data_IF_622765358981
#
_entry.id   IF_622765358981
#
_cell.length_a   1.000
_cell.length_b   1.000
_cell.length_c   1.000
_cell.angle_alpha   90.00
_cell.angle_beta   90.00
_cell.angle_gamma   90.00
#
_symmetry.space_group_name_H-M   'P 1'
#
loop_
_entity.id
_entity.type
_entity.pdbx_description
1 polymer ?
#
# COMPACT_ATOMS: atom_id res chain seq x y z
N UNK A 1 34.15 32.65 37.39
CA UNK A 1 33.14 33.74 37.67
C UNK A 1 32.67 34.60 36.53
N UNK A 2 32.03 34.90 35.58
CA UNK A 2 32.27 35.81 34.79
C UNK A 2 31.18 37.01 35.61
N UNK A 3 32.23 38.03 36.27
CA UNK A 3 31.10 38.96 36.24
C UNK A 3 30.37 39.92 35.05
N UNK A 4 29.63 39.68 35.11
CA UNK A 4 28.39 40.84 34.55
C UNK A 4 29.16 42.05 34.90
N UNK A 5 29.07 42.67 33.48
CA UNK A 5 29.65 43.81 33.72
C UNK A 5 27.97 44.74 34.14
N UNK A 6 28.36 46.03 35.17
CA UNK A 6 27.83 46.93 35.62
C UNK A 6 26.63 47.94 35.18
N UNK A 7 25.50 46.91 34.52
CA UNK A 7 24.40 47.79 33.26
C UNK A 7 23.83 49.38 33.81
N UNK A 8 24.21 50.20 33.61
CA UNK A 8 23.34 51.21 33.97
C UNK A 8 21.48 51.46 33.93
N UNK A 9 21.18 51.44 35.34
CA UNK A 9 19.85 51.02 36.01
C UNK A 9 19.10 51.38 34.61
N UNK A 10 18.86 52.62 33.66
CA UNK A 10 18.27 52.54 32.63
C UNK A 10 18.20 51.52 31.41
N UNK A 11 19.49 50.80 31.43
CA UNK A 11 19.15 49.14 30.92
C UNK A 11 19.49 48.26 31.37
N UNK A 12 19.08 47.98 32.42
CA UNK A 12 19.19 46.91 33.25
C UNK A 12 17.20 46.68 32.98
N UNK A 13 16.42 47.54 33.22
CA UNK A 13 15.18 47.22 32.38
C UNK A 13 14.87 46.63 31.10
N UNK A 14 15.82 47.30 30.34
CA UNK A 14 16.00 47.03 28.77
C UNK A 14 15.95 45.65 28.62
N UNK A 15 17.45 45.30 28.78
CA UNK A 15 17.54 43.77 29.28
C UNK A 15 17.24 43.13 30.33
N UNK A 16 16.73 42.97 31.08
CA UNK A 16 15.43 41.88 31.47
C UNK A 16 14.31 41.50 30.77
N UNK A 17 14.04 43.03 29.72
CA UNK A 17 12.64 42.52 29.01
C UNK A 17 13.07 41.83 27.39
N UNK A 18 14.68 42.19 27.17
CA UNK A 18 15.12 41.56 26.09
C UNK A 18 15.36 40.39 26.26
N UNK A 19 15.47 39.58 27.65
CA UNK A 19 16.09 38.43 28.03
C UNK A 19 14.59 37.88 28.02
N UNK A 20 13.78 38.09 28.60
CA UNK A 20 12.25 37.45 28.59
C UNK A 20 11.92 37.19 27.30
N UNK A 21 11.48 38.23 26.57
CA UNK A 21 11.37 38.55 25.39
C UNK A 21 11.95 36.95 24.24
N UNK A 22 13.60 36.71 24.48
CA UNK A 22 14.01 35.46 24.28
C UNK A 22 13.48 34.61 24.83
N UNK A 23 14.11 34.22 26.04
CA UNK A 23 13.18 33.16 26.34
C UNK A 23 11.66 32.84 25.90
N UNK A 24 10.76 33.50 25.90
CA UNK A 24 9.68 33.35 25.37
C UNK A 24 9.92 32.95 23.68
N UNK A 25 10.75 33.55 22.99
CA UNK A 25 10.44 33.54 21.68
C UNK A 25 11.14 31.82 21.69
N UNK A 26 11.98 31.59 22.00
CA UNK A 26 12.77 29.86 22.07
C UNK A 26 11.28 29.11 22.67
N UNK A 27 10.95 29.28 23.71
CA UNK A 27 9.99 28.49 24.23
C UNK A 27 8.91 28.27 23.45
N UNK A 28 8.22 29.39 22.87
CA UNK A 28 7.13 29.39 21.08
C UNK A 28 8.01 28.71 20.49
N UNK A 29 9.04 28.85 19.64
CA UNK A 29 10.16 27.78 18.84
C UNK A 29 9.94 26.37 19.30
N UNK A 30 10.49 26.12 20.24
CA UNK A 30 10.74 24.37 20.67
C UNK A 30 9.17 24.19 20.74
N UNK A 31 7.94 24.76 21.15
CA UNK A 31 5.80 24.50 21.08
C UNK A 31 6.34 24.17 19.89
N UNK A 32 6.78 25.16 19.00
CA UNK A 32 6.09 24.91 17.53
C UNK A 32 6.92 23.54 16.83
N UNK A 33 7.85 23.79 16.84
CA UNK A 33 8.86 22.51 16.48
C UNK A 33 8.60 20.93 17.12
N UNK A 34 7.63 20.75 18.67
CA UNK A 34 7.65 20.15 19.38
C UNK A 34 6.09 19.52 18.24
N UNK A 35 5.40 20.56 18.24
CA UNK A 35 3.78 20.42 17.27
C UNK A 35 4.00 19.60 15.84
N UNK A 36 5.37 20.33 15.60
CA UNK A 36 4.85 19.77 13.73
C UNK A 36 6.18 18.26 13.96
N UNK A 37 6.76 17.75 15.03
CA UNK A 37 7.89 16.93 15.34
C UNK A 37 6.36 15.42 15.67
N UNK A 38 5.42 15.93 16.39
CA UNK A 38 4.22 15.09 16.89
C UNK A 38 3.11 15.03 15.62
N UNK A 39 2.78 16.09 15.16
CA UNK A 39 1.38 16.15 13.94
C UNK A 39 1.97 16.16 13.09
N UNK A 40 2.81 15.58 12.09
CA UNK A 40 3.52 15.99 10.84
C UNK A 40 2.15 15.84 9.75
N UNK A 41 2.81 16.85 8.70
CA UNK A 41 1.56 16.68 8.02
C UNK A 41 2.23 16.13 6.45
N UNK A 42 1.64 14.71 5.63
CA UNK A 42 2.14 14.31 4.78
C UNK A 42 1.70 14.83 3.53
N UNK A 43 2.43 15.63 3.21
CA UNK A 43 1.72 15.97 1.41
C UNK A 43 2.79 14.81 0.19
N UNK A 44 1.59 14.67 -0.97
CA UNK A 44 1.93 14.15 -2.16
C UNK A 44 1.62 14.85 -3.10
N UNK A 45 1.83 14.79 -4.21
CA UNK A 45 2.22 15.70 -5.54
C UNK A 45 1.93 14.71 -6.63
N UNK A 46 1.35 15.48 -7.82
CA UNK A 46 0.94 15.29 -9.00
C UNK A 46 1.57 16.10 -10.14
N UNK A 47 2.57 16.20 -10.64
CA UNK A 47 2.65 17.42 -11.85
C UNK A 47 2.27 16.42 -13.06
N UNK A 48 1.36 16.67 -14.25
CA UNK A 48 0.94 16.68 -14.89
C UNK A 48 1.82 17.30 -16.15
N UNK A 49 2.73 17.97 -16.09
CA UNK A 49 3.79 18.44 -16.85
C UNK A 49 5.42 17.92 -16.67
N UNK A 50 5.53 17.24 -15.27
CA UNK A 50 7.10 16.82 -15.29
C UNK A 50 7.08 15.43 -15.58
N UNK A 51 8.06 14.89 -15.44
CA UNK A 51 8.54 13.39 -15.93
C UNK A 51 8.00 12.92 -14.80
N UNK A 52 7.50 11.23 -14.89
CA UNK A 52 6.64 10.68 -13.22
C UNK A 52 7.90 10.43 -11.79
N UNK A 53 9.48 10.50 -12.30
CA UNK A 53 9.96 10.61 -10.67
C UNK A 53 10.21 11.48 -10.26
N UNK A 54 9.53 12.65 -10.50
CA UNK A 54 9.10 13.80 -9.19
C UNK A 54 7.39 13.57 -8.57
N UNK A 55 6.69 12.50 -8.82
CA UNK A 55 5.48 12.84 -8.74
C UNK A 55 5.32 12.00 -7.35
N UNK A 56 4.63 11.84 -6.35
CA UNK A 56 4.41 11.45 -4.84
C UNK A 56 3.27 10.67 -4.88
N UNK A 57 2.05 11.14 -5.58
CA UNK A 57 0.95 10.19 -6.18
C UNK A 57 0.66 9.41 -6.82
N UNK A 58 -0.11 8.58 -6.85
CA UNK A 58 0.02 7.53 -7.84
C UNK A 58 -1.05 8.07 -9.19
N UNK A 59 -0.29 7.73 -10.40
CA UNK A 59 -0.78 7.82 -11.27
C UNK A 59 -1.96 8.17 -11.71
N UNK A 60 -2.61 9.44 -11.86
CA UNK A 60 -3.65 9.56 -11.88
C UNK A 60 -4.81 8.71 -13.21
N UNK A 61 -6.07 8.45 -12.70
CA UNK A 61 -7.13 7.48 -14.18
C UNK A 61 -8.18 8.01 -14.70
N UNK A 62 -8.89 7.53 -15.45
CA UNK A 62 -10.22 7.62 -15.86
C UNK A 62 -10.93 7.10 -15.22
N UNK A 63 -12.47 7.02 -14.88
CA UNK A 63 -13.46 6.09 -14.06
C UNK A 63 -12.92 4.25 -15.15
N UNK A 64 -12.41 4.23 -16.14
CA UNK A 64 -12.35 3.46 -17.05
C UNK A 64 -10.78 3.03 -17.19
N UNK A 65 -10.42 3.34 -15.87
CA UNK A 65 -9.16 2.97 -15.38
C UNK A 65 -7.67 3.17 -16.54
N UNK A 66 -8.11 4.02 -17.37
CA UNK A 66 -7.02 4.58 -18.79
C UNK A 66 -6.43 6.14 -18.19
N UNK A 67 -4.95 5.75 -18.10
CA UNK A 67 -4.03 6.78 -17.93
C UNK A 67 -4.46 7.96 -18.15
N UNK A 68 -4.49 8.89 -17.51
CA UNK A 68 -4.83 10.34 -17.41
C UNK A 68 -3.41 11.26 -17.03
N UNK A 69 -2.68 11.26 -17.81
CA UNK A 69 -1.68 12.04 -17.45
C UNK A 69 -1.13 13.21 -17.97
N UNK A 70 -2.36 13.89 -18.86
CA UNK A 70 -2.10 15.16 -19.48
C UNK A 70 -2.78 16.05 -18.47
N UNK A 71 -3.52 15.66 -17.37
CA UNK A 71 -4.53 16.01 -16.38
C UNK A 71 -6.01 16.85 -16.94
N UNK A 72 -6.37 15.92 -17.85
CA UNK A 72 -7.75 16.40 -19.18
C UNK A 72 -8.88 15.62 -17.73
N UNK A 73 -9.86 16.25 -17.74
CA UNK A 73 -11.22 15.93 -17.25
C UNK A 73 -12.33 16.20 -18.30
N UNK A 74 -12.97 15.74 -19.07
CA UNK A 74 -13.95 16.20 -19.57
C UNK A 74 -15.42 15.76 -18.89
N UNK A 75 -16.15 17.03 -18.47
CA UNK A 75 -17.44 17.06 -18.13
C UNK A 75 -18.10 15.99 -17.85
N UNK A 76 -18.24 16.16 -17.00
CA UNK A 76 -19.16 15.26 -15.91
C UNK A 76 -18.16 13.77 -15.83
N UNK A 77 -16.96 13.87 -16.28
CA UNK A 77 -15.80 13.05 -15.62
C UNK A 77 -15.76 12.68 -14.44
N UNK A 78 -14.62 11.32 -14.05
CA UNK A 78 -13.62 11.72 -12.95
C UNK A 78 -12.78 11.39 -13.36
N UNK A 79 -11.63 12.22 -12.26
CA UNK A 79 -9.99 11.85 -12.14
C UNK A 79 -10.06 10.99 -11.27
N UNK A 80 -9.35 10.31 -11.24
CA UNK A 80 -9.22 9.42 -9.84
C UNK A 80 -7.68 8.93 -9.37
N UNK A 81 -6.99 9.05 -8.59
CA UNK A 81 -5.73 9.12 -7.54
C UNK A 81 -5.91 8.69 -6.84
N UNK A 82 -4.77 7.97 -5.96
CA UNK A 82 -4.60 7.21 -4.96
C UNK A 82 -3.44 7.83 -4.35
N UNK A 83 -3.96 7.87 -2.72
CA UNK A 83 -2.31 8.31 -1.63
C UNK A 83 -2.19 7.21 -0.81
N UNK A 84 -1.17 6.77 -0.53
CA UNK A 84 -0.91 5.69 0.53
C UNK A 84 0.34 6.24 1.98
N UNK A 85 -0.84 6.12 2.82
CA UNK A 85 -0.23 6.88 3.70
C UNK A 85 -0.30 6.12 5.38
N UNK A 86 0.84 5.36 6.45
CA UNK A 86 0.37 5.02 7.40
C UNK A 86 0.20 6.10 8.83
N UNK A 87 -0.53 5.65 9.67
CA UNK A 87 -1.17 6.38 10.77
C UNK A 87 -2.60 6.80 10.46
N UNK A 88 -2.93 8.04 12.11
CA UNK A 88 -3.80 8.32 11.98
C UNK A 88 -4.14 10.17 11.57
N UNK A 89 -5.26 10.15 11.04
CA UNK A 89 -5.16 11.37 10.28
C UNK A 89 -6.84 11.76 10.50
N UNK A 90 -7.13 13.07 11.00
CA UNK A 90 -7.96 13.87 11.08
C UNK A 90 -8.60 14.79 10.54
N UNK A 91 -7.89 15.29 9.04
CA UNK A 91 -7.80 16.43 8.18
C UNK A 91 -7.33 15.51 6.88
N UNK A 92 -7.96 16.25 5.56
CA UNK A 92 -7.62 15.94 4.54
C UNK A 92 -7.88 16.95 3.64
N UNK A 93 -6.54 17.83 2.71
CA UNK A 93 -6.72 19.26 2.39
C UNK A 93 -5.98 18.55 0.59
N UNK A 94 -7.30 18.74 -0.28
CA UNK A 94 -6.67 19.41 -1.67
C UNK A 94 -6.36 20.08 -2.30
N UNK A 95 -5.31 20.80 -3.04
CA UNK A 95 -5.00 21.58 -3.68
C UNK A 95 -4.85 20.98 -4.76
N UNK A 96 -5.37 22.07 -5.69
CA UNK A 96 -5.61 21.68 -7.38
C UNK A 96 -5.16 23.45 -8.00
N UNK A 97 -4.44 22.82 -8.93
CA UNK A 97 -4.35 24.38 -9.83
C UNK A 97 -4.62 23.91 -11.26
N UNK A 98 -5.46 24.58 -11.96
CA UNK A 98 -5.39 24.26 -12.91
C UNK A 98 -4.28 24.94 -14.45
N UNK A 99 -4.38 24.46 -15.75
CA UNK A 99 -4.01 24.86 -16.99
C UNK A 99 -4.09 26.46 -16.76
N UNK A 100 -3.59 27.33 -17.05
CA UNK A 100 -3.55 28.98 -17.66
C UNK A 100 -4.89 29.29 -18.89
N UNK A 101 -5.05 27.78 -19.64
CA UNK A 101 -6.27 28.01 -20.68
C UNK A 101 -6.95 27.24 -20.56
N UNK A 102 -7.20 26.85 -19.35
CA UNK A 102 -8.14 25.82 -18.89
C UNK A 102 -9.83 26.49 -18.48
N UNK A 103 -10.37 25.86 -18.62
CA UNK A 103 -12.51 26.63 -18.42
C UNK A 103 -12.26 26.28 -16.75
N UNK A 104 -13.20 27.08 -16.42
CA UNK A 104 -13.22 27.73 -14.67
C UNK A 104 -14.53 26.95 -14.48
N UNK A 105 -14.42 25.83 -13.40
CA UNK A 105 -15.81 25.28 -13.42
C UNK A 105 -16.55 25.65 -12.19
N UNK A 106 -17.34 26.29 -12.20
CA UNK A 106 -18.79 27.02 -11.50
C UNK A 106 -18.71 25.60 -10.24
N UNK A 107 -19.09 23.96 -10.75
CA UNK A 107 -19.19 23.30 -9.43
C UNK A 107 -17.98 22.05 -9.20
N UNK A 108 -17.59 21.37 -8.45
CA UNK A 108 -16.85 20.25 -9.07
C UNK A 108 -16.00 20.08 -7.00
N UNK A 109 -16.07 18.73 -7.10
CA UNK A 109 -16.15 18.30 -5.65
C UNK A 109 -14.81 16.88 -5.97
N UNK A 110 -14.20 17.33 -4.79
CA UNK A 110 -13.20 15.57 -4.13
C UNK A 110 -14.12 14.87 -2.90
N UNK A 111 -14.18 13.85 -3.45
CA UNK A 111 -14.54 12.73 -2.77
C UNK A 111 -13.77 11.56 -2.36
N UNK A 112 -13.38 11.35 -1.13
CA UNK A 112 -12.32 10.24 -0.54
C UNK A 112 -13.02 9.47 -0.38
N UNK A 113 -12.39 8.17 -0.36
CA UNK A 113 -12.79 6.45 0.22
C UNK A 113 -11.32 6.33 0.82
N UNK A 114 -11.43 5.31 2.07
CA UNK A 114 -10.26 4.52 2.00
C UNK A 114 -10.66 3.44 2.11
N UNK A 115 -9.17 2.27 1.78
CA UNK A 115 -9.43 0.77 1.87
C UNK A 115 -7.90 0.37 1.71
N UNK A 116 -7.68 -0.88 1.41
CA UNK A 116 -7.04 -1.66 0.81
C UNK A 116 -6.75 -1.12 -1.07
N UNK A 117 -5.93 -0.59 -2.09
CA UNK A 117 -5.86 -0.57 -3.41
C UNK A 117 -6.56 -1.76 -4.33
N UNK A 118 -6.41 -3.18 -3.47
CA UNK A 118 -6.63 -4.28 -4.07
C UNK A 118 -8.72 -4.59 -4.06
N UNK A 119 -9.23 -3.76 -2.94
CA UNK A 119 -10.29 -3.91 -2.50
C UNK A 119 -11.48 -3.28 -3.51
N UNK A 120 -10.84 -2.20 -4.03
CA UNK A 120 -11.14 -1.47 -5.55
C UNK A 120 -10.89 -2.35 -6.56
N UNK A 121 -10.43 -3.39 -7.06
CA UNK A 121 -10.54 -3.83 -7.92
C UNK A 121 -11.77 -4.43 -8.81
N UNK A 122 -12.12 -4.58 -9.58
CA UNK A 122 -13.36 -4.95 -9.93
C UNK A 122 -13.69 -6.55 -9.34
N UNK A 123 -15.01 -6.86 -9.29
CA UNK A 123 -14.98 -8.07 -8.92
C UNK A 123 -15.06 -8.85 -9.89
N UNK A 124 -14.44 -10.10 -10.02
CA UNK A 124 -14.31 -11.01 -11.62
C UNK A 124 -15.15 -11.93 -10.83
N UNK A 125 -15.52 -12.96 -12.20
CA UNK A 125 -16.01 -14.70 -11.65
C UNK A 125 -15.38 -15.36 -10.45
N UNK A 126 -16.39 -15.66 -9.61
CA UNK A 126 -16.03 -16.62 -8.09
C UNK A 126 -15.19 -17.94 -8.90
N UNK A 127 -14.05 -17.93 -8.02
CA UNK A 127 -13.67 -19.73 -8.54
C UNK A 127 -14.48 -20.37 -7.27
N UNK A 128 -14.69 -21.53 -8.71
CA UNK A 128 -15.62 -22.49 -8.00
C UNK A 128 -15.36 -23.79 -7.83
N UNK A 129 -13.69 -24.19 -8.23
CA UNK A 129 -13.35 -24.95 -8.44
C UNK A 129 -11.62 -25.00 -7.60
N UNK A 130 -10.61 -25.91 -7.27
CA UNK A 130 -9.58 -26.15 -6.80
C UNK A 130 -9.01 -26.49 -8.07
N UNK A 131 -7.48 -25.55 -8.34
CA UNK A 131 -7.06 -26.22 -9.40
C UNK A 131 -6.31 -27.35 -9.46
N UNK A 132 -6.83 -27.84 -11.20
CA UNK A 132 -6.62 -29.63 -11.56
C UNK A 132 -5.62 -29.66 -12.07
N UNK A 133 -4.39 -30.62 -11.26
CA UNK A 133 -3.01 -30.93 -11.89
C UNK A 133 -3.03 -32.16 -11.83
N UNK A 134 -2.36 -33.25 -12.48
CA UNK A 134 -2.08 -34.36 -12.18
C UNK A 134 -0.49 -34.37 -11.30
N UNK A 135 -0.73 -34.79 -10.23
CA UNK A 135 0.81 -35.00 -9.17
C UNK A 135 1.16 -36.14 -9.32
N UNK A 136 2.31 -36.01 -9.59
CA UNK A 136 3.00 -37.59 -9.06
C UNK A 136 4.26 -37.68 -7.52
N UNK A 137 4.34 -38.62 -7.21
CA UNK A 137 5.15 -38.62 -6.07
C UNK A 137 6.11 -39.78 -6.44
N UNK A 138 7.35 -39.56 -6.42
CA UNK A 138 8.20 -40.90 -6.80
C UNK A 138 9.60 -40.83 -5.88
N UNK A 139 9.53 -41.58 -5.58
CA UNK A 139 10.28 -41.56 -4.04
C UNK A 139 9.68 -40.28 -3.16
N UNK A 140 10.76 -39.15 -3.01
CA UNK A 140 10.44 -38.04 -1.99
C UNK A 140 10.48 -36.78 -2.59
N UNK A 141 10.07 -37.56 -3.81
CA UNK A 141 10.26 -36.12 -5.43
C UNK A 141 9.13 -35.59 -6.09
N UNK A 142 8.44 -34.72 -5.85
CA UNK A 142 7.11 -34.40 -6.63
C UNK A 142 7.15 -33.87 -7.81
N UNK A 143 6.69 -34.34 -8.65
CA UNK A 143 6.41 -33.18 -10.32
C UNK A 143 4.66 -33.70 -10.59
N UNK A 144 4.80 -32.60 -11.28
CA UNK A 144 3.49 -32.27 -12.06
C UNK A 144 3.52 -32.37 -14.00
N UNK A 145 2.66 -32.80 -14.07
CA UNK A 145 2.25 -34.03 -15.52
C UNK A 145 1.41 -33.09 -16.49
N UNK A 146 2.16 -31.88 -17.65
CA UNK A 146 1.73 -31.36 -18.53
C UNK A 146 2.08 -31.16 -19.80
N UNK A 147 0.89 -31.84 -20.35
CA UNK A 147 1.09 -32.56 -21.89
C UNK A 147 2.24 -33.40 -22.31
N UNK A 148 1.97 -34.36 -21.58
CA UNK A 148 3.45 -35.87 -21.43
C UNK A 148 4.19 -35.11 -21.36
N UNK A 149 4.77 -34.31 -20.49
CA UNK A 149 5.95 -33.61 -20.03
C UNK A 149 6.23 -33.49 -18.25
N UNK A 150 6.25 -34.18 -17.49
CA UNK A 150 6.98 -34.30 -16.05
C UNK A 150 7.67 -32.53 -15.55
N UNK A 151 7.39 -32.01 -14.98
CA UNK A 151 7.57 -30.43 -14.24
C UNK A 151 7.94 -31.17 -12.77
N UNK A 152 9.28 -30.75 -12.55
CA UNK A 152 9.67 -30.92 -11.27
C UNK A 152 9.27 -29.58 -9.98
N UNK A 153 8.68 -30.13 -9.28
CA UNK A 153 8.88 -28.95 -8.21
C UNK A 153 10.18 -28.91 -7.38
N UNK A 154 10.87 -27.72 -7.28
CA UNK A 154 12.20 -26.99 -7.00
C UNK A 154 11.94 -27.87 -5.32
N UNK A 155 11.38 -28.16 -4.59
CA UNK A 155 11.23 -28.51 -3.41
C UNK A 155 9.34 -29.21 -2.97
N UNK A 156 9.79 -30.23 -1.85
CA UNK A 156 8.40 -30.34 -1.13
C UNK A 156 7.34 -28.80 -0.79
N UNK A 157 8.21 -28.39 -0.05
CA UNK A 157 7.81 -27.14 0.50
C UNK A 157 6.97 -26.28 -0.55
N UNK A 158 7.67 -26.04 -1.93
CA UNK A 158 6.85 -25.61 -3.07
C UNK A 158 5.98 -26.15 -3.71
N UNK A 159 5.92 -27.86 -3.57
CA UNK A 159 4.56 -28.96 -3.81
C UNK A 159 3.42 -28.25 -2.71
N UNK A 160 3.87 -28.34 -1.18
CA UNK A 160 2.76 -28.23 -0.47
C UNK A 160 2.68 -27.03 -0.28
N UNK A 161 2.81 -25.83 -0.54
CA UNK A 161 2.03 -24.25 -0.60
C UNK A 161 0.98 -24.31 -1.98
N UNK A 162 0.98 -25.18 -2.78
CA UNK A 162 -0.06 -25.25 -4.13
C UNK A 162 -0.93 -26.48 -4.04
N UNK A 163 -0.76 -27.74 -3.11
CA UNK A 163 -1.13 -29.01 -2.90
C UNK A 163 -1.13 -29.58 -1.90
N UNK A 164 -1.78 -30.66 -1.56
CA UNK A 164 -1.59 -31.50 -0.59
C UNK A 164 -1.38 -33.05 -0.79
N UNK A 165 -0.47 -33.39 0.07
CA UNK A 165 -0.09 -34.65 -0.12
C UNK A 165 -0.90 -35.75 -0.79
N UNK A 166 -2.24 -35.75 -0.09
CA UNK A 166 -3.10 -36.80 -0.90
C UNK A 166 -3.37 -37.00 -2.08
N UNK A 167 -3.07 -35.21 -3.18
CA UNK A 167 -3.54 -35.07 -3.75
C UNK A 167 -1.85 -35.77 -4.99
N UNK A 168 -1.15 -36.33 -4.60
CA UNK A 168 0.48 -37.12 -5.11
C UNK A 168 -0.30 -38.55 -5.95
N UNK A 169 -0.53 -38.96 -6.63
CA UNK A 169 0.16 -40.29 -7.06
C UNK A 169 1.23 -41.16 -7.20
N UNK A 170 1.16 -41.81 -6.05
CA UNK A 170 2.73 -42.64 -5.50
C UNK A 170 2.92 -43.60 -7.08
N UNK A 171 4.14 -43.41 -7.56
CA UNK A 171 4.93 -44.06 -8.84
C UNK A 171 6.26 -44.24 -8.54
N UNK A 172 6.79 -45.65 -9.32
CA UNK A 172 8.50 -45.61 -9.40
C UNK A 172 9.49 -45.03 -10.41
N UNK A 173 10.56 -45.10 -10.28
CA UNK A 173 11.25 -44.78 -10.67
C UNK A 173 11.25 -44.83 -12.47
N UNK A 174 10.71 -46.44 -13.07
CA UNK A 174 10.77 -46.74 -14.15
C UNK A 174 9.20 -45.27 -14.94
N UNK A 175 8.61 -44.93 -14.52
CA UNK A 175 7.70 -43.94 -14.49
C UNK A 175 8.42 -42.61 -14.70
N UNK A 176 9.15 -42.68 -15.04
CA UNK A 176 10.55 -41.09 -15.18
C UNK A 176 11.08 -41.43 -16.76
N UNK A 177 11.31 -42.61 -16.67
CA UNK A 177 11.90 -43.54 -18.04
C UNK A 177 10.75 -42.94 -19.08
N UNK A 178 9.50 -43.35 -18.97
CA UNK A 178 8.05 -43.21 -19.85
C UNK A 178 7.83 -41.57 -20.18
N UNK A 179 8.19 -40.65 -19.70
CA UNK A 179 7.92 -39.64 -20.00
C UNK A 179 9.08 -38.63 -20.13
N UNK A 180 8.79 -37.47 -20.44
CA UNK A 180 10.18 -36.25 -20.95
C UNK A 180 10.32 -35.49 -19.65
N UNK A 181 11.18 -35.39 -18.61
CA UNK A 181 11.28 -34.66 -17.94
C UNK A 181 11.75 -32.81 -18.41
N UNK A 182 11.14 -31.99 -17.84
CA UNK A 182 11.45 -30.81 -18.26
C UNK A 182 12.84 -30.03 -17.44
N UNK A 183 13.41 -28.89 -17.98
CA UNK A 183 14.44 -28.46 -17.60
C UNK A 183 13.66 -27.15 -16.88
N UNK A 184 12.32 -26.83 -16.47
CA UNK A 184 12.09 -26.40 -15.82
C UNK A 184 11.15 -27.07 -14.56
N UNK A 185 11.24 -25.75 -13.59
CA UNK A 185 11.38 -26.22 -12.07
C UNK A 185 9.75 -25.11 -11.72
N UNK A 186 8.98 -26.17 -10.96
CA UNK A 186 7.85 -25.63 -10.09
C UNK A 186 8.22 -24.89 -9.31
N UNK A 187 7.80 -23.43 -8.49
CA UNK A 187 8.15 -22.99 -7.50
C UNK A 187 7.41 -22.68 -6.33
N UNK A 188 7.07 -22.44 -5.66
CA UNK A 188 5.61 -22.34 -4.53
C UNK A 188 4.59 -21.55 -5.39
N UNK A 189 3.69 -21.45 -4.60
CA UNK A 189 2.43 -20.90 -4.97
C UNK A 189 2.28 -19.35 -5.09
N UNK A 190 1.55 -18.98 -6.58
CA UNK A 190 1.76 -17.36 -6.35
C UNK A 190 0.41 -16.88 -5.41
N UNK A 191 1.30 -15.65 -4.72
CA UNK A 191 1.03 -15.30 -3.45
C UNK A 191 1.41 -15.66 -2.58
N UNK A 192 2.33 -16.87 -2.42
CA UNK A 192 2.95 -17.20 -1.15
C UNK A 192 4.49 -16.06 -0.71
N UNK A 193 4.01 -16.05 0.45
CA UNK A 193 5.55 -14.81 1.25
C UNK A 193 6.36 -15.94 1.27
N UNK A 194 7.66 -15.50 0.97
CA UNK A 194 8.80 -16.25 1.20
C UNK A 194 10.07 -15.57 1.76
N UNK A 195 10.87 -15.63 2.65
CA UNK A 195 12.37 -15.47 3.63
C UNK A 195 13.79 -15.80 2.93
N UNK A 196 14.49 -15.32 2.39
CA UNK A 196 15.47 -15.41 1.83
C UNK A 196 16.64 -14.29 2.43
N UNK A 197 17.75 -14.37 3.16
CA UNK A 197 18.57 -14.14 3.89
C UNK A 197 17.75 -12.79 4.69
N UNK A 198 17.80 -11.56 4.51
CA UNK A 198 17.41 -10.68 5.21
C UNK A 198 16.19 -10.13 4.99
N UNK A 199 15.52 -10.40 3.68
CA UNK A 199 14.60 -10.07 3.00
C UNK A 199 13.46 -11.18 2.56
N UNK A 200 12.00 -10.36 2.59
CA UNK A 200 10.77 -10.84 2.19
C UNK A 200 10.47 -10.65 1.06
N UNK A 201 10.04 -11.45 -0.07
CA UNK A 201 9.36 -11.94 -1.45
C UNK A 201 8.44 -12.09 -0.62
N UNK A 202 7.09 -11.72 -2.01
CA UNK A 202 5.85 -12.40 -2.45
C UNK A 202 5.99 -13.00 -4.05
N UNK A 203 5.54 -14.08 -4.13
CA UNK A 203 5.75 -15.12 -5.66
C UNK A 203 4.07 -14.88 -6.18
N UNK A 204 4.55 -13.88 -7.55
CA UNK A 204 3.63 -12.53 -8.01
C UNK A 204 3.52 -13.52 -9.64
N UNK A 205 3.96 -14.39 -10.03
CA UNK A 205 3.79 -15.49 -10.73
C UNK A 205 4.40 -16.67 -10.95
N UNK A 206 4.68 -17.66 -11.73
CA UNK A 206 4.83 -18.94 -11.88
C UNK A 206 6.51 -18.71 -11.97
N UNK A 207 7.17 -17.12 -12.76
CA UNK A 207 8.64 -17.55 -13.04
C UNK A 207 8.99 -15.79 -11.96
N UNK A 208 8.23 -15.13 -11.29
CA UNK A 208 8.58 -13.76 -10.98
C UNK A 208 8.65 -14.09 -9.55
N UNK A 209 9.26 -13.19 -9.01
CA UNK A 209 8.83 -12.66 -7.47
C UNK A 209 9.54 -11.31 -7.00
N UNK A 210 8.29 -10.69 -6.44
CA UNK A 210 9.09 -9.37 -5.88
C UNK A 210 9.25 -9.35 -4.52
N UNK A 211 10.45 -8.60 -3.91
CA UNK A 211 10.66 -7.92 -2.45
C UNK A 211 9.21 -7.00 -2.11
N UNK A 212 9.49 -7.39 -1.07
CA UNK A 212 8.43 -6.24 0.40
C UNK A 212 9.50 -5.19 0.48
N UNK A 213 9.48 -3.83 0.49
CA UNK A 213 10.62 -3.02 1.04
C UNK A 213 10.80 -2.83 2.00
N UNK A 214 9.74 -3.11 3.03
CA UNK A 214 10.34 -3.37 4.57
C UNK A 214 9.29 -4.27 5.53
N UNK A 215 9.72 -4.39 6.62
CA UNK A 215 8.67 -5.04 7.81
C UNK A 215 7.13 -4.42 8.18
N UNK A 216 7.36 -2.77 7.57
CA UNK A 216 6.05 -2.04 8.24
C UNK A 216 5.58 -1.78 6.83
N UNK A 217 6.31 -2.27 5.44
CA UNK A 217 5.03 -2.50 4.58
C UNK A 217 4.47 -3.79 4.47
N UNK A 218 5.02 -4.84 5.02
CA UNK A 218 4.41 -5.85 4.83
C UNK A 218 3.04 -5.79 5.94
N UNK A 219 3.39 -5.68 7.22
CA UNK A 219 2.31 -5.17 7.99
C UNK A 219 1.17 -4.23 7.49
N UNK A 220 1.85 -3.33 6.71
CA UNK A 220 0.75 -1.85 6.78
C UNK A 220 0.01 -2.44 5.30
N UNK A 221 0.40 -3.79 4.24
CA UNK A 221 -0.54 -4.22 3.11
C UNK A 221 -0.96 -5.55 4.26
N UNK A 222 -1.11 -5.66 6.01
CA UNK A 222 -2.20 -6.75 6.33
C UNK A 222 -2.00 -7.79 6.01
N UNK A 223 0.00 -7.76 5.46
CA UNK A 223 0.43 -9.60 5.42
C UNK A 223 0.79 -9.82 7.02
N UNK A 224 1.69 -10.96 7.47
CA UNK A 224 1.91 -11.16 8.76
C UNK A 224 3.10 -12.25 8.30
N UNK A 225 4.06 -12.30 9.69
CA UNK A 225 5.58 -12.60 9.32
C UNK A 225 5.10 -14.36 9.72
N UNK A 226 4.17 -14.44 10.27
CA UNK A 226 3.76 -16.06 10.20
C UNK A 226 3.45 -16.76 9.22
N UNK A 227 3.13 -16.06 8.61
CA UNK A 227 2.73 -16.69 6.99
C UNK A 227 4.01 -16.84 5.97
N UNK A 228 5.14 -16.19 6.07
CA UNK A 228 6.66 -15.92 6.05
C UNK A 228 7.03 -17.50 5.73
N UNK A 229 7.19 -18.23 4.59
CA UNK A 229 8.13 -19.45 4.61
C UNK A 229 9.86 -19.27 4.52
N UNK A 230 10.27 -19.81 5.02
CA UNK A 230 11.82 -19.71 4.87
C UNK A 230 12.11 -20.47 3.64
N UNK A 231 12.96 -19.95 2.66
CA UNK A 231 13.54 -20.90 1.39
C UNK A 231 15.04 -20.39 1.26
N UNK A 232 15.23 -21.94 0.80
CA UNK A 232 16.69 -21.62 0.24
C UNK A 232 17.14 -21.09 -0.99
N UNK A 233 18.67 -20.92 -1.32
CA UNK A 233 19.02 -19.99 -2.91
C UNK A 233 18.25 -20.96 -3.98
N UNK A 234 18.46 -22.15 -3.47
CA UNK A 234 18.32 -23.05 -4.61
C UNK A 234 16.64 -22.79 -5.61
N UNK A 235 15.53 -22.87 -3.66
CA UNK A 235 14.29 -22.39 -4.67
C UNK A 235 13.83 -21.27 -4.57
N UNK A 236 14.94 -20.16 -4.54
CA UNK A 236 14.57 -18.62 -4.89
C UNK A 236 14.98 -18.19 -5.87
N UNK A 237 16.05 -19.01 -6.47
CA UNK A 237 16.97 -19.06 -7.94
C UNK A 237 16.72 -18.89 -9.18
N UNK A 238 15.59 -19.77 -8.92
CA UNK A 238 13.95 -20.18 -10.14
C UNK A 238 13.49 -19.21 -10.72
N UNK A 239 13.46 -17.68 -9.63
CA UNK A 239 12.75 -16.67 -9.94
C UNK A 239 13.20 -15.33 -10.81
N UNK A 240 12.64 -14.33 -11.48
CA UNK A 240 13.00 -13.62 -11.62
C UNK A 240 12.62 -12.45 -10.51
N UNK A 241 13.94 -11.38 -10.01
CA UNK A 241 13.40 -10.85 -9.31
C UNK A 241 12.44 -8.94 -9.90
N UNK A 242 11.39 -9.04 -9.66
CA UNK A 242 10.85 -7.90 -9.82
C UNK A 242 10.84 -6.99 -9.13
N UNK A 243 9.88 -5.59 -9.38
CA UNK A 243 10.01 -4.26 -8.66
C UNK A 243 9.83 -4.66 -7.26
N UNK A 244 10.66 -3.86 -6.31
CA UNK A 244 9.92 -3.50 -5.07
C UNK A 244 8.59 -2.92 -4.71
N UNK A 245 7.53 -4.08 -3.70
CA UNK A 245 6.43 -3.68 -3.31
C UNK A 245 6.77 -2.53 -1.73
N UNK A 246 6.03 -1.78 -2.09
CA UNK A 246 6.20 -0.50 -1.40
C UNK A 246 4.49 -0.34 -0.84
N UNK A 247 4.39 0.48 -0.22
CA UNK A 247 3.76 1.30 0.65
C UNK A 247 2.48 1.97 -0.06
N UNK A 248 0.91 1.41 -0.43
CA UNK A 248 0.40 1.46 -1.18
C UNK A 248 0.37 0.94 -3.10
N UNK A 249 1.36 -0.75 -3.15
CA UNK A 249 1.15 -1.70 -4.05
C UNK A 249 -0.51 -2.08 -3.62
N UNK A 250 -0.85 -1.63 -5.17
CA UNK A 250 -2.02 -3.11 -5.09
C UNK A 250 -1.25 -4.69 -4.92
N UNK A 251 -2.41 -5.60 -3.78
CA UNK A 251 -2.02 -6.56 -3.76
C UNK A 251 -1.53 -7.62 -4.47
N UNK A 252 -0.02 -8.42 -5.14
CA UNK A 252 -0.53 -9.26 -6.08
C UNK A 252 -1.32 -10.35 -5.79
N UNK A 253 -1.72 -10.84 -7.54
CA UNK A 253 -2.07 -12.29 -7.48
C UNK A 253 -1.66 -13.28 -6.17
N UNK A 254 -2.96 -14.09 -6.16
CA UNK A 254 -2.60 -15.07 -5.17
C UNK A 254 -2.97 -14.83 -3.69
N UNK A 255 -2.77 -13.43 -3.17
CA UNK A 255 -3.32 -12.81 -1.96
C UNK A 255 -4.64 -12.97 -1.71
N UNK A 256 -5.15 -13.60 -0.15
CA UNK A 256 -6.49 -14.16 -0.12
C UNK A 256 -6.97 -12.78 0.78
N UNK A 257 -7.71 -12.13 0.26
CA UNK A 257 -8.81 -11.29 1.51
C UNK A 257 -9.70 -12.10 2.10
N UNK A 258 -10.19 -11.23 2.99
CA UNK A 258 -11.57 -11.40 4.00
C UNK A 258 -12.33 -10.04 4.31
N UNK A 259 -13.57 -10.18 3.95
CA UNK A 259 -14.43 -8.84 4.00
C UNK A 259 -15.15 -9.71 4.95
N UNK A 260 -15.10 -8.54 6.21
CA UNK A 260 -15.50 -9.29 7.61
C UNK A 260 -16.56 -8.73 7.68
N UNK A 261 -17.20 -7.63 6.56
CA UNK A 261 -19.06 -7.47 6.56
C UNK A 261 -19.61 -8.40 5.76
N UNK A 262 -19.31 -8.86 5.05
CA UNK A 262 -19.84 -9.95 4.34
C UNK A 262 -19.61 -11.27 4.25
N UNK A 263 -18.72 -12.06 5.17
CA UNK A 263 -17.95 -12.71 5.46
C UNK A 263 -17.80 -13.37 4.19
N UNK A 264 -17.25 -12.80 3.06
CA UNK A 264 -16.99 -13.41 1.99
C UNK A 264 -15.32 -13.10 1.55
N UNK A 265 -14.49 -13.92 0.93
CA UNK A 265 -13.48 -14.58 0.86
C UNK A 265 -13.02 -14.16 -0.51
N UNK A 266 -12.07 -13.59 -0.89
CA UNK A 266 -11.78 -13.21 -2.10
C UNK A 266 -10.31 -13.49 -2.57
N UNK A 267 -9.82 -14.16 -3.63
CA UNK A 267 -8.38 -14.23 -4.12
C UNK A 267 -8.14 -13.14 -4.87
N UNK A 268 -7.05 -12.56 -4.45
CA UNK A 268 -6.95 -11.28 -6.01
C UNK A 268 -6.01 -12.35 -6.91
N UNK A 269 -6.75 -12.12 -8.18
CA UNK A 269 -6.16 -13.05 -9.73
C UNK A 269 -6.55 -11.91 -10.76
N UNK A 270 -5.19 -11.73 -11.89
CA UNK A 270 -5.48 -11.13 -13.09
C UNK A 270 -5.90 -10.02 -13.01
N UNK A 271 -5.99 -8.90 -11.50
CA UNK A 271 -6.05 -7.48 -11.69
C UNK A 271 -7.90 -7.65 -11.01
N UNK A 272 -8.48 -8.61 -11.06
CA UNK A 272 -10.01 -8.95 -10.24
C UNK A 272 -9.44 -8.97 -8.69
N UNK A 273 -10.56 -8.94 -7.71
CA UNK A 273 -10.51 -9.43 -6.79
C UNK A 273 -11.87 -10.75 -6.79
N UNK A 274 -11.92 -11.98 -6.51
CA UNK A 274 -12.47 -13.13 -6.90
C UNK A 274 -13.03 -13.98 -5.75
N UNK A 275 -14.55 -13.72 -5.86
CA UNK A 275 -14.90 -14.75 -4.64
C UNK A 275 -14.42 -16.37 -5.00
N UNK A 276 -14.30 -16.72 -3.47
CA UNK A 276 -14.30 -17.98 -3.72
C UNK A 276 -15.07 -18.92 -3.22
N UNK A 277 -16.13 -19.62 -4.07
CA UNK A 277 -17.09 -20.65 -3.88
C UNK A 277 -16.86 -21.96 -3.35
N UNK A 278 -15.68 -22.76 -3.77
CA UNK A 278 -15.05 -23.64 -3.41
C UNK A 278 -14.92 -23.83 -2.09
N UNK A 279 -15.22 -24.60 -1.38
CA UNK A 279 -14.91 -24.66 0.27
C UNK A 279 -14.00 -25.66 0.36
N UNK A 280 -13.33 -26.27 -0.49
CA UNK A 280 -12.11 -27.41 -0.35
C UNK A 280 -10.81 -26.26 -1.06
N UNK A 281 -10.79 -25.53 -1.79
CA UNK A 281 -9.76 -24.80 -2.22
C UNK A 281 -10.00 -23.27 -0.95
N UNK A 282 -10.93 -22.81 -0.78
CA UNK A 282 -10.69 -22.39 0.24
C UNK A 282 -10.12 -22.82 1.84
N UNK A 283 -10.69 -23.91 2.21
CA UNK A 283 -9.97 -24.23 3.26
C UNK A 283 -8.45 -24.60 3.08
N UNK A 284 -7.98 -24.98 2.28
CA UNK A 284 -6.60 -25.11 1.31
C UNK A 284 -6.06 -23.66 1.85
N UNK A 285 -6.02 -22.66 1.53
CA UNK A 285 -6.05 -21.58 1.10
C UNK A 285 -5.82 -20.93 2.45
N UNK A 286 -7.00 -20.67 3.53
CA UNK A 286 -6.76 -20.40 4.98
C UNK A 286 -5.69 -21.35 5.84
N UNK A 287 -5.59 -22.48 4.81
CA UNK A 287 -3.99 -23.49 5.84
C UNK A 287 -2.47 -22.28 5.10
N UNK A 288 -2.57 -22.23 4.34
CA UNK A 288 -1.46 -21.23 3.88
C UNK A 288 -1.30 -19.98 4.08
N UNK A 289 -2.23 -18.92 4.13
CA UNK A 289 -2.00 -17.80 4.69
C UNK A 289 -3.21 -17.40 4.97
N UNK A 290 -2.45 -16.39 6.21
CA UNK A 290 -3.91 -15.64 6.94
C UNK A 290 -4.42 -14.53 5.70
N UNK A 291 -5.95 -14.23 5.75
CA UNK A 291 -5.95 -13.24 4.96
C UNK A 291 -5.97 -11.62 5.25
N UNK A 292 -5.57 -11.05 4.59
CA UNK A 292 -5.83 -9.67 4.47
C UNK A 292 -6.97 -8.93 4.82
N UNK A 293 -7.64 -8.87 6.21
CA UNK A 293 -8.59 -7.82 6.88
C UNK A 293 -8.79 -6.56 5.99
N UNK A 294 -10.32 -7.12 5.23
CA UNK A 294 -11.19 -6.07 4.71
C UNK A 294 -12.43 -5.61 4.85
N UNK A 295 -13.15 -4.32 4.65
CA UNK A 295 -13.94 -4.09 5.03
C UNK A 295 -15.20 -3.23 4.08
N UNK A 296 -15.77 -3.76 3.32
CA UNK A 296 -17.04 -3.04 2.28
C UNK A 296 -17.96 -1.78 2.96
N UNK A 297 -17.83 -2.08 4.30
CA UNK A 297 -18.62 -1.03 5.10
C UNK A 297 -17.82 -0.24 5.06
N UNK A 298 -16.52 -0.22 5.65
CA UNK A 298 -15.37 1.36 5.79
C UNK A 298 -15.37 1.48 4.59
N UNK A 299 -14.91 0.51 3.28
CA UNK A 299 -14.43 1.04 1.94
C UNK A 299 -15.71 1.53 1.15
N UNK A 300 -16.97 1.39 1.61
CA UNK A 300 -17.74 2.35 1.09
C UNK A 300 -18.03 3.67 1.67
N UNK A 301 -17.64 3.91 3.08
CA UNK A 301 -17.77 5.26 3.36
C UNK A 301 -17.02 6.45 2.27
N UNK A 302 -17.42 7.16 2.03
CA UNK A 302 -17.09 8.29 1.91
C UNK A 302 -16.82 10.26 2.25
N UNK A 303 -16.09 10.98 2.09
CA UNK A 303 -16.21 12.37 2.46
C UNK A 303 -16.42 13.18 0.92
N UNK A 304 -17.08 13.83 1.09
CA UNK A 304 -16.76 14.68 -0.15
C UNK A 304 -16.36 16.06 0.12
N UNK A 305 -15.53 17.40 -0.66
CA UNK A 305 -15.35 18.22 -0.16
C UNK A 305 -15.59 19.32 -1.48
N UNK A 306 -16.41 20.11 -1.58
CA UNK A 306 -16.20 21.35 -2.55
C UNK A 306 -15.15 22.21 -3.02
N UNK A 307 -14.76 22.44 -4.00
CA UNK A 307 -13.07 22.81 -4.49
C UNK A 307 -13.79 24.50 -3.89
N UNK A 308 -12.91 25.18 -3.33
CA UNK A 308 -12.94 26.85 -3.32
C UNK A 308 -12.00 27.34 -4.05
N UNK A 309 -12.33 28.35 -4.84
CA UNK A 309 -11.26 29.38 -5.79
C UNK A 309 -10.26 29.87 -4.54
N UNK A 310 -8.98 29.92 -4.99
CA UNK A 310 -8.38 30.72 -4.52
C UNK A 310 -7.93 31.88 -4.68
N UNK A 311 -7.48 32.80 -3.99
CA UNK A 311 -6.76 34.31 -4.30
C UNK A 311 -6.82 34.49 -5.83
N UNK A 312 -5.42 33.26 -6.81
CA UNK A 312 -5.11 33.26 -7.65
C UNK A 312 -5.89 32.81 -9.22
N UNK A 313 -7.47 32.61 -8.63
CA UNK A 313 -7.94 32.31 -9.96
C UNK A 313 -7.90 30.98 -10.54
N UNK A 314 -7.04 30.29 -10.86
CA UNK A 314 -7.07 29.21 -11.48
C UNK A 314 -6.44 28.02 -10.04
N UNK A 315 -6.25 28.43 -8.78
CA UNK A 315 -6.20 27.32 -7.68
C UNK A 315 -7.27 27.09 -7.12
N UNK A 316 -7.35 26.03 -6.36
CA UNK A 316 -8.47 25.67 -5.90
C UNK A 316 -8.26 24.89 -4.63
N UNK A 317 -9.12 25.06 -3.87
CA UNK A 317 -8.79 24.08 -2.59
C UNK A 317 -9.64 23.66 -1.41
N UNK A 318 -9.75 22.35 -1.18
CA UNK A 318 -10.54 21.65 0.22
C UNK A 318 -10.22 21.55 1.04
N UNK A 319 -10.71 21.34 2.32
CA UNK A 319 -10.50 20.50 3.26
C UNK A 319 -11.66 19.44 3.65
N UNK A 320 -11.17 18.42 4.00
CA UNK A 320 -11.81 17.21 4.56
C UNK A 320 -11.64 16.86 5.54
N UNK A 321 -12.97 16.76 6.86
CA UNK A 321 -12.78 15.46 7.83
C UNK A 321 -12.87 14.48 7.19
N UNK A 322 -11.55 13.62 7.49
CA UNK A 322 -11.38 12.18 7.10
C UNK A 322 -11.68 11.09 8.64
N UNK A 323 -11.73 11.89 9.80
CA UNK A 323 -12.20 10.96 10.95
C UNK A 323 -13.55 10.18 10.89
N UNK A 324 -14.29 10.22 9.96
CA UNK A 324 -15.21 9.42 9.55
C UNK A 324 -15.07 8.22 8.82
N UNK A 325 -13.59 8.39 8.18
CA UNK A 325 -13.39 6.97 7.40
C UNK A 325 -12.82 6.16 8.25
N UNK A 326 -13.04 5.33 8.56
CA UNK A 326 -12.48 3.62 9.10
C UNK A 326 -11.39 3.28 9.11
N UNK A 327 -10.42 3.08 9.63
CA UNK A 327 -8.93 2.96 9.82
C UNK A 327 -9.16 1.37 9.64
N UNK A 328 -7.98 0.24 9.56
CA UNK A 328 -7.60 -0.62 9.86
C UNK A 328 -7.71 -1.86 8.34
N UNK A 329 -8.56 -1.43 7.67
CA UNK A 329 -8.67 -1.72 6.71
C UNK A 329 -8.24 -1.34 5.53
N UNK A 330 -6.92 -1.03 5.58
CA UNK A 330 -6.42 -0.50 4.39
C UNK A 330 -5.70 0.78 5.01
N UNK A 331 -5.09 1.26 3.75
CA UNK A 331 -3.88 2.85 4.20
C UNK A 331 -4.11 3.47 3.02
N UNK A 332 -4.78 2.72 1.82
CA UNK A 332 -5.08 3.89 0.58
C UNK A 332 -5.56 5.01 0.57
N UNK A 333 -5.99 6.25 0.49
CA UNK A 333 -7.05 6.71 -0.22
C UNK A 333 -7.16 7.09 -1.23
N UNK A 334 -8.54 6.52 -1.87
CA UNK A 334 -8.90 7.36 -3.23
C UNK A 334 -9.30 8.37 -3.51
N UNK A 335 -8.62 9.44 -4.22
CA UNK A 335 -9.74 10.57 -4.26
C UNK A 335 -9.68 10.44 -5.95
N UNK A 336 -11.38 10.92 -5.75
CA UNK A 336 -12.14 10.87 -7.18
C UNK A 336 -12.53 12.57 -7.09
N UNK A 337 -12.13 13.26 -8.36
CA UNK A 337 -12.27 14.48 -8.86
C UNK A 337 -13.25 14.76 -9.72
N UNK A 338 -14.56 15.39 -9.30
CA UNK A 338 -15.81 14.89 -10.28
C UNK A 338 -16.53 15.83 -10.42
N UNK A 339 -17.70 15.78 -10.68
CA UNK A 339 -18.91 16.54 -10.74
C UNK A 339 -18.57 17.97 -11.23
N UNK A 340 -17.64 18.11 -12.06
CA UNK A 340 -17.26 18.85 -13.14
C UNK A 340 -18.04 19.31 -14.05
N UNK A 341 -18.94 20.49 -14.26
CA UNK A 341 -19.93 21.09 -14.95
C UNK A 341 -19.23 21.18 -16.60
N UNK A 342 -18.07 21.37 -17.06
CA UNK A 342 -17.07 21.40 -18.44
C UNK A 342 -15.55 20.85 -18.26
N UNK A 343 -14.67 20.97 -19.20
CA UNK A 343 -13.96 20.55 -19.88
C UNK A 343 -12.69 21.04 -18.51
N UNK A 344 -11.46 20.38 -17.83
CA UNK A 344 -10.93 21.42 -17.47
C UNK A 344 -9.47 20.12 -17.66
N UNK A 345 -8.66 21.41 -17.54
CA UNK A 345 -7.15 20.65 -17.80
C UNK A 345 -6.28 20.89 -16.36
N UNK A 346 -5.67 19.95 -15.67
CA UNK A 346 -5.05 20.06 -14.01
C UNK A 346 -3.72 20.27 -14.88
N UNK A 347 -2.84 21.34 -14.53
CA UNK A 347 -1.27 21.75 -14.02
C UNK A 347 -0.87 20.78 -13.01
N UNK A 348 -1.37 21.05 -11.04
CA UNK A 348 -0.92 20.21 -10.96
C UNK A 348 -2.08 19.77 -10.08
N UNK A 349 -1.82 18.70 -9.15
CA UNK A 349 -2.54 17.90 -7.74
C UNK A 349 -1.92 17.74 -6.50
N UNK A 350 -2.05 18.37 -5.54
CA UNK A 350 -1.39 18.27 -4.16
C UNK A 350 -2.24 17.64 -2.95
N UNK A 351 -2.12 16.77 -2.08
CA UNK A 351 -2.89 16.31 -1.65
C UNK A 351 -1.75 16.01 -0.43
N UNK A 352 -2.66 17.02 0.62
CA UNK A 352 -1.70 17.00 2.20
C UNK A 352 -2.72 16.16 3.34
N UNK A 353 -2.34 15.25 3.94
CA UNK A 353 -2.65 14.50 5.34
C UNK A 353 -2.20 15.18 6.59
N UNK A 354 -3.21 16.05 7.94
CA UNK A 354 -2.58 16.10 9.05
C UNK A 354 -3.03 15.10 10.08
N UNK A 355 -2.22 14.97 10.82
CA UNK A 355 -1.97 13.98 11.49
C UNK A 355 -3.21 14.40 12.34
N UNK A 356 -3.51 13.36 13.08
CA UNK A 356 -5.15 13.56 14.16
C UNK A 356 -4.21 14.03 15.80
N UNK A 357 -4.67 14.90 16.10
CA UNK A 357 -3.55 15.45 17.40
C UNK A 357 -4.34 14.86 19.02
N UNK A 358 -4.06 13.83 18.97
CA UNK A 358 -4.68 12.80 19.96
C UNK A 358 -3.20 12.31 21.04
N UNK A 359 -3.74 11.63 22.24
CA UNK A 359 -2.17 11.35 23.34
C UNK A 359 -1.75 10.15 22.48
N UNK A 360 -2.86 9.10 21.94
CA UNK A 360 -2.04 7.94 21.11
C UNK A 360 -1.45 8.07 19.83
N UNK A 361 -1.50 9.26 18.75
CA UNK A 361 -0.47 9.50 18.58
C UNK A 361 1.13 10.64 18.66
N UNK A 362 0.65 10.85 20.03
CA UNK A 362 1.90 11.38 20.26
C UNK A 362 2.61 9.65 21.14
N UNK A 363 2.09 9.14 21.81
CA UNK A 363 3.09 7.96 22.41
C UNK A 363 3.66 6.81 20.91
N UNK A 364 2.33 6.83 19.90
CA UNK A 364 2.92 6.06 18.77
C UNK A 364 4.15 6.51 18.04
N UNK A 365 4.36 8.15 17.72
CA UNK A 365 5.73 9.03 17.69
C UNK A 365 6.23 8.66 18.53
N UNK A 366 6.48 8.39 19.57
CA UNK A 366 7.19 8.76 20.39
C UNK A 366 8.40 6.99 20.59
N UNK A 367 7.41 6.18 20.52
CA UNK A 367 7.49 4.65 20.47
C UNK A 367 8.64 4.06 19.17
N UNK A 368 8.38 5.03 17.92
CA UNK A 368 8.98 5.31 16.60
C UNK A 368 10.40 5.91 17.37
N UNK A 369 10.44 7.13 17.61
CA UNK A 369 11.39 7.48 17.70
C UNK A 369 12.59 6.64 18.81
N UNK A 370 12.16 6.16 19.89
CA UNK A 370 12.82 5.23 20.86
C UNK A 370 13.33 3.80 19.62
N UNK A 371 12.15 3.11 18.79
CA UNK A 371 12.64 2.25 17.95
C UNK A 371 14.10 2.66 17.10
N UNK A 372 13.94 3.66 16.70
CA UNK A 372 15.09 4.12 15.74
C UNK A 372 16.24 4.59 16.37
N UNK A 373 16.40 5.41 17.28
CA UNK A 373 16.83 5.26 18.31
C UNK A 373 18.08 4.16 18.57
N UNK A 374 17.14 2.94 19.13
CA UNK A 374 18.13 1.57 19.26
C UNK A 374 18.18 0.87 18.20
N UNK A 375 17.68 1.35 17.16
CA UNK A 375 18.11 0.32 16.32
C UNK A 375 19.73 1.20 15.33
N UNK A 376 19.49 2.25 15.81
CA UNK A 376 20.77 3.13 15.26
C UNK A 376 22.30 2.69 16.70
N UNK A 377 21.79 2.56 17.91
CA UNK A 377 22.60 2.07 18.85
C UNK A 377 23.27 1.02 18.70
N UNK A 378 22.34 -0.46 18.77
CA UNK A 378 22.51 -1.44 18.80
C UNK A 378 23.31 -1.89 17.73
N UNK A 379 23.77 -1.41 16.64
CA UNK A 379 24.79 -1.79 15.60
C UNK A 379 26.14 -1.29 15.91
N UNK A 380 26.28 -0.94 17.36
CA UNK A 380 28.13 -0.96 17.63
C UNK A 380 28.04 -2.19 18.35
#
# INVERSE_FOLDING_TARGET
>A
MFHLPILPSRLQTVYQGIRILLYLSLFIGITLFALKLFFPTFSFKYNFRVSNSRNTLSAPYSEKRTPANNGKIISSGALITSASVSGTFSSLTAHLTLEKKSALPENFSVVIRRSYQSFFLPTGMPITSFPEETIYKIADTYYALKDNTLYLFVSPSAFLSRYTESMAHEENESFLTAHTLSEEFIGYRVGSLVSFADGVFIITSETDMRPIGNAETLLTLGYRFEDVLPASEEEIGIYKRGRIILLGAIHPDGTLLFDQDTNTYYLIDKGFKRPIEDSVYLNFLKEKQMPVLVSSFASAKQVSCALRPGLLGQSFSCDASIDTLTSGFGNDFILSIQDNDIDIELQTLDVSFKTKQSKDTILLTLSQIKQRLISRLGAL
#
